data_IF_173738320426
#
_entry.id   IF_173738320426
#
_cell.length_a   1.000
_cell.length_b   1.000
_cell.length_c   1.000
_cell.angle_alpha   90.00
_cell.angle_beta   90.00
_cell.angle_gamma   90.00
#
_symmetry.space_group_name_H-M   'P 1'
#
loop_
_entity.id
_entity.type
_entity.pdbx_description
1 polymer ?
#
# COMPACT_ATOMS: atom_id res chain seq x y z
N UNK A 1 2.00 23.54 -24.42
CA UNK A 1 2.32 22.57 -23.68
C UNK A 1 1.34 22.41 -22.42
N UNK A 2 0.46 21.83 -22.27
CA UNK A 2 -0.09 21.69 -20.66
C UNK A 2 0.79 20.57 -20.06
N UNK A 3 0.99 20.73 -18.72
CA UNK A 3 2.06 19.67 -17.65
C UNK A 3 0.87 18.84 -16.66
N UNK A 4 1.52 18.01 -16.77
CA UNK A 4 0.34 17.24 -15.59
C UNK A 4 1.05 16.80 -14.60
N UNK A 5 0.15 16.39 -13.18
CA UNK A 5 0.89 16.61 -12.18
C UNK A 5 0.19 15.61 -11.35
N UNK A 6 0.59 14.63 -10.17
CA UNK A 6 0.19 13.86 -9.09
C UNK A 6 0.36 14.16 -8.00
N UNK A 7 -0.39 14.84 -7.26
CA UNK A 7 -0.51 15.22 -6.18
C UNK A 7 -1.78 14.23 -5.28
N UNK A 8 -1.04 13.73 -3.97
CA UNK A 8 -1.49 13.21 -2.98
C UNK A 8 -1.09 13.63 -1.75
N UNK A 9 -1.82 12.65 -0.51
CA UNK A 9 -2.16 12.62 0.54
C UNK A 9 -2.23 11.48 1.13
N UNK A 10 -1.91 11.13 2.59
CA UNK A 10 -2.27 9.98 3.24
C UNK A 10 -1.75 9.84 4.70
N UNK A 11 -2.42 8.92 5.24
CA UNK A 11 -2.02 8.40 6.56
C UNK A 11 -1.38 7.51 6.63
N UNK A 12 -0.91 7.04 7.65
CA UNK A 12 -0.38 5.69 8.08
C UNK A 12 -0.75 5.62 9.59
N UNK A 13 -1.29 4.38 9.82
CA UNK A 13 -1.62 4.10 10.93
C UNK A 13 -1.34 3.42 11.76
N UNK A 14 -0.65 4.00 12.81
CA UNK A 14 0.50 3.71 13.56
C UNK A 14 0.38 3.80 14.61
N UNK A 15 1.49 3.53 15.98
CA UNK A 15 1.45 3.99 17.32
C UNK A 15 1.79 4.88 17.54
N UNK A 16 3.47 4.97 16.62
CA UNK A 16 3.86 5.99 17.01
C UNK A 16 5.06 6.26 15.79
N UNK A 17 5.57 7.89 15.61
CA UNK A 17 6.33 7.71 14.61
C UNK A 17 8.00 7.33 15.22
N UNK A 18 8.68 6.39 14.60
CA UNK A 18 9.77 5.83 14.85
C UNK A 18 10.96 5.88 14.00
N UNK A 19 12.35 5.79 14.25
CA UNK A 19 13.22 5.45 13.38
C UNK A 19 12.82 4.86 12.04
N UNK A 20 12.67 3.86 11.60
CA UNK A 20 12.33 3.29 10.66
C UNK A 20 10.94 4.04 10.18
N UNK A 21 10.35 4.06 10.66
CA UNK A 21 8.90 4.97 9.93
C UNK A 21 9.71 6.59 9.37
N UNK A 22 10.93 7.07 9.91
CA UNK A 22 11.28 8.20 9.50
C UNK A 22 11.98 7.79 8.01
N UNK A 23 12.60 6.78 8.39
CA UNK A 23 13.68 6.33 7.49
C UNK A 23 12.61 6.25 6.27
N UNK A 24 11.95 5.30 5.95
CA UNK A 24 10.76 5.15 4.94
C UNK A 24 10.12 5.72 4.74
N UNK A 25 9.37 6.72 5.38
CA UNK A 25 8.37 7.94 4.90
C UNK A 25 8.56 9.30 4.72
N UNK A 26 9.80 9.56 5.52
CA UNK A 26 10.11 11.36 5.88
C UNK A 26 10.41 11.66 4.42
N UNK A 27 10.97 11.53 3.32
CA UNK A 27 10.46 11.73 2.51
C UNK A 27 9.34 12.40 1.81
N UNK A 28 7.78 12.08 2.89
CA UNK A 28 6.67 12.31 2.30
C UNK A 28 5.95 13.28 3.47
N UNK A 29 6.84 14.32 3.60
CA UNK A 29 6.39 15.25 4.30
C UNK A 29 5.65 15.24 5.50
N UNK A 30 6.79 13.67 6.31
CA UNK A 30 6.02 13.16 7.35
C UNK A 30 5.90 13.91 8.36
N UNK A 31 4.36 13.97 8.83
CA UNK A 31 4.16 15.51 10.20
C UNK A 31 3.05 14.04 10.90
N UNK A 32 3.27 14.00 12.20
CA UNK A 32 2.10 13.30 13.29
C UNK A 32 1.69 14.34 13.95
N UNK A 33 1.64 15.88 13.80
CA UNK A 33 0.89 16.93 14.49
C UNK A 33 -0.32 17.29 13.89
N UNK A 34 -0.26 16.76 12.63
CA UNK A 34 -1.70 17.00 11.80
C UNK A 34 -2.20 15.58 11.49
N UNK A 35 -3.65 15.18 11.51
CA UNK A 35 -4.21 15.81 12.63
C UNK A 35 -4.19 15.36 13.64
N UNK A 36 -3.98 15.91 14.69
CA UNK A 36 -3.29 15.63 16.04
C UNK A 36 -4.35 13.80 16.94
N UNK A 37 -3.56 13.22 17.29
CA UNK A 37 -3.34 12.64 18.41
C UNK A 37 -4.20 11.16 18.41
N UNK A 38 -4.65 10.49 17.44
CA UNK A 38 -5.27 9.20 17.20
C UNK A 38 -4.38 7.97 17.00
N UNK A 39 -2.89 8.10 17.09
CA UNK A 39 -2.25 6.65 16.40
C UNK A 39 -2.61 6.98 14.76
N UNK A 40 -1.79 8.26 14.63
CA UNK A 40 -1.94 8.18 12.62
C UNK A 40 -0.36 9.59 12.61
N UNK A 41 0.09 9.27 11.68
CA UNK A 41 0.71 10.16 10.90
C UNK A 41 0.57 10.96 9.51
N UNK A 42 0.50 12.11 9.10
CA UNK A 42 0.27 12.15 7.68
C UNK A 42 1.66 12.12 6.77
N UNK A 43 1.19 11.94 5.53
CA UNK A 43 2.52 12.07 4.68
C UNK A 43 1.18 12.46 3.25
N UNK A 44 2.48 13.52 2.83
CA UNK A 44 2.35 13.77 1.16
C UNK A 44 3.25 13.54 0.08
N UNK A 45 2.61 13.14 -1.17
CA UNK A 45 3.22 13.48 -2.30
C UNK A 45 3.17 14.72 -2.84
N UNK A 46 3.55 15.43 -3.23
CA UNK A 46 3.07 16.93 -3.73
C UNK A 46 4.32 17.08 -4.82
N UNK A 47 3.84 17.30 -6.42
CA UNK A 47 4.67 17.21 -7.79
C UNK A 47 5.55 18.30 -7.48
N UNK A 48 5.61 19.43 -7.46
CA UNK A 48 6.14 20.66 -7.37
C UNK A 48 6.91 21.19 -6.26
N UNK A 49 6.86 19.59 -5.02
CA UNK A 49 7.49 20.17 -3.38
C UNK A 49 7.99 18.89 -3.25
N UNK A 50 7.47 17.55 -3.25
CA UNK A 50 8.03 16.05 -2.81
C UNK A 50 7.48 15.08 -3.56
N UNK A 51 8.37 14.81 -3.94
CA UNK A 51 8.09 13.33 -5.17
C UNK A 51 8.69 12.15 -4.72
N UNK A 52 8.70 11.45 -3.64
CA UNK A 52 9.93 10.41 -2.86
C UNK A 52 10.33 9.61 -3.95
N UNK A 53 11.40 9.38 -4.35
CA UNK A 53 12.26 8.15 -5.01
C UNK A 53 13.20 7.59 -3.50
N UNK A 54 12.99 6.50 -4.49
CA UNK A 54 13.89 5.53 -3.61
C UNK A 54 15.31 5.87 -3.54
N UNK A 55 15.82 6.50 -3.77
CA UNK A 55 17.12 7.21 -3.98
C UNK A 55 17.20 7.94 -2.71
N UNK A 56 16.12 8.70 -2.40
CA UNK A 56 15.61 9.65 -0.65
C UNK A 56 15.28 8.37 0.05
N UNK A 57 14.86 7.37 0.11
CA UNK A 57 14.55 6.05 1.04
C UNK A 57 15.78 5.81 1.15
N UNK A 58 16.45 5.24 -0.09
CA UNK A 58 18.17 4.59 0.67
C UNK A 58 18.85 5.55 1.24
N UNK A 59 18.74 6.78 1.33
CA UNK A 59 19.50 7.80 1.84
C UNK A 59 19.02 7.84 3.27
N UNK A 60 17.40 7.49 3.85
CA UNK A 60 17.06 7.30 5.12
C UNK A 60 17.28 5.79 5.32
N UNK A 61 17.72 4.84 4.65
CA UNK A 61 18.29 3.77 5.41
C UNK A 61 19.42 3.02 5.80
N UNK A 62 20.09 3.99 5.10
CA UNK A 62 21.52 4.59 5.33
C UNK A 62 22.14 5.11 6.83
N UNK A 63 20.92 6.51 6.83
CA UNK A 63 21.28 7.12 7.95
C UNK A 63 20.68 6.21 9.47
N UNK A 64 19.70 4.90 9.14
CA UNK A 64 18.85 4.42 10.18
C UNK A 64 19.86 3.43 10.51
N UNK A 65 20.95 2.83 9.29
CA UNK A 65 21.60 1.69 9.54
C UNK A 65 23.00 2.14 10.44
N UNK A 66 23.43 3.39 10.32
CA UNK A 66 24.67 3.79 10.59
C UNK A 66 24.00 4.00 12.43
N UNK A 67 22.79 4.58 12.57
CA UNK A 67 22.49 5.10 14.05
C UNK A 67 22.26 3.81 14.53
N UNK A 68 22.08 2.55 14.18
CA UNK A 68 22.06 1.04 14.33
C UNK A 68 23.66 0.49 14.79
N UNK A 69 24.65 1.05 14.04
CA UNK A 69 25.78 0.94 14.11
C UNK A 69 26.19 -0.54 12.99
N UNK A 70 25.23 -0.59 12.17
CA UNK A 70 25.22 -1.48 11.05
C UNK A 70 26.15 -1.28 10.36
N UNK A 71 26.94 -2.74 9.82
CA UNK A 71 27.89 -2.58 8.26
C UNK A 71 26.73 -2.91 6.97
N UNK A 72 26.73 -1.49 6.33
CA UNK A 72 26.01 -1.89 4.65
C UNK A 72 27.30 -1.50 3.92
N UNK A 73 27.14 -2.77 3.24
CA UNK A 73 27.80 -2.83 1.76
C UNK A 73 29.09 -3.75 2.31
N UNK A 74 29.76 -3.92 1.24
CA UNK A 74 31.29 -4.54 1.35
C UNK A 74 31.86 -3.69 1.47
N UNK A 75 33.64 -3.50 2.12
CA UNK A 75 34.18 -2.33 2.48
C UNK A 75 34.84 -1.46 1.50
N UNK A 76 34.61 -1.40 0.21
CA UNK A 76 34.62 -0.93 -0.60
C UNK A 76 33.36 -0.46 -1.62
N UNK A 77 32.29 -1.31 -1.49
CA UNK A 77 31.14 -1.10 -1.88
C UNK A 77 30.38 0.01 -1.88
N UNK A 78 29.54 0.51 -2.63
CA UNK A 78 28.63 1.75 -2.92
C UNK A 78 27.25 1.37 -2.60
N UNK A 79 26.21 1.90 -0.91
CA UNK A 79 25.69 1.00 -0.39
C UNK A 79 24.78 1.24 -1.17
N UNK A 80 23.63 0.35 -1.63
CA UNK A 80 22.67 -0.07 -2.53
C UNK A 80 20.93 -0.23 -1.72
N UNK A 81 19.79 -0.13 -2.08
CA UNK A 81 18.59 -0.52 -0.82
C UNK A 81 19.02 -2.05 -0.55
N UNK A 82 19.07 -2.83 -1.31
CA UNK A 82 19.24 -4.15 -1.31
C UNK A 82 20.00 -4.61 -0.07
N UNK A 83 21.47 -4.20 0.13
CA UNK A 83 22.78 -4.01 0.90
C UNK A 83 21.73 -3.27 2.12
N UNK A 84 21.25 -2.28 2.57
CA UNK A 84 20.98 -1.84 2.94
C UNK A 84 19.24 -2.56 3.73
N UNK A 85 18.63 -3.05 3.26
CA UNK A 85 17.63 -3.88 3.54
C UNK A 85 17.97 -5.75 4.05
N UNK A 86 19.36 -6.50 3.65
CA UNK A 86 19.10 -7.17 4.42
C UNK A 86 20.04 -6.99 5.84
N UNK A 87 20.56 -6.06 6.10
CA UNK A 87 21.64 -5.66 7.09
C UNK A 87 20.25 -5.38 7.86
N UNK A 88 19.41 -4.67 7.80
CA UNK A 88 17.75 -4.58 8.36
C UNK A 88 17.12 -5.89 9.17
N UNK A 89 17.16 -6.53 7.60
CA UNK A 89 16.59 -7.96 8.19
C UNK A 89 16.84 -8.52 8.89
N UNK A 90 18.70 -8.74 8.85
CA UNK A 90 19.30 -9.22 10.34
C UNK A 90 19.16 -8.93 11.57
N UNK A 91 19.49 -7.38 11.72
CA UNK A 91 18.86 -6.74 12.93
C UNK A 91 17.35 -7.05 13.58
N UNK A 92 16.75 -6.85 12.46
CA UNK A 92 15.36 -7.20 12.91
C UNK A 92 14.57 -8.75 13.39
N UNK A 93 15.46 -9.80 12.48
CA UNK A 93 15.64 -11.04 13.20
C UNK A 93 14.27 -11.65 11.56
N UNK A 94 14.34 -10.51 10.56
CA UNK A 94 13.58 -11.49 9.82
C UNK A 94 13.92 -11.68 8.40
N UNK A 95 15.48 -12.18 8.55
CA UNK A 95 15.93 -12.31 7.03
C UNK A 95 15.84 -13.63 6.48
N UNK A 96 14.49 -14.52 7.43
CA UNK A 96 14.17 -15.78 6.89
C UNK A 96 12.43 -15.58 6.21
N UNK A 97 12.24 -14.20 5.84
CA UNK A 97 11.07 -13.74 5.70
C UNK A 97 11.03 -13.82 3.78
N UNK A 98 10.04 -15.05 3.35
CA UNK A 98 10.06 -15.10 1.83
C UNK A 98 9.70 -13.81 1.09
N UNK A 99 8.42 -12.89 1.53
CA UNK A 99 8.24 -12.21 1.01
C UNK A 99 8.99 -11.08 1.11
N UNK A 100 9.79 -10.74 1.94
CA UNK A 100 10.80 -9.80 2.12
C UNK A 100 12.15 -10.01 1.19
N UNK A 101 12.28 -11.40 1.28
CA UNK A 101 13.36 -11.80 0.53
C UNK A 101 12.98 -11.32 -1.17
N UNK A 102 11.29 -11.96 -1.65
CA UNK A 102 11.24 -12.04 -2.91
C UNK A 102 11.36 -10.68 -3.35
N UNK A 103 10.74 -9.47 -2.21
CA UNK A 103 11.06 -7.76 -2.43
C UNK A 103 12.43 -7.33 -2.95
N UNK A 104 13.13 -8.18 -2.12
CA UNK A 104 14.74 -7.73 -1.80
C UNK A 104 15.62 -7.86 -3.67
N UNK A 105 15.03 -9.33 -3.43
CA UNK A 105 15.92 -9.99 -5.22
C UNK A 105 15.08 -9.76 -6.19
N UNK A 106 14.07 -9.41 -6.52
CA UNK A 106 12.89 -9.07 -7.73
C UNK A 106 12.49 -7.66 -7.92
N UNK A 107 12.31 -6.61 -6.60
CA UNK A 107 12.10 -5.37 -6.83
C UNK A 107 12.83 -4.57 -7.26
N UNK A 108 12.97 -3.88 -8.43
CA UNK A 108 13.73 -3.39 -9.41
C UNK A 108 14.13 -1.57 -8.21
N UNK A 109 13.51 -1.36 -7.59
CA UNK A 109 13.60 0.15 -6.81
C UNK A 109 14.60 1.12 -7.14
N UNK A 110 13.91 1.48 -8.51
CA UNK A 110 14.30 2.38 -9.16
C UNK A 110 13.10 3.68 -9.50
N UNK A 111 13.74 4.76 -9.57
CA UNK A 111 12.70 5.76 -9.63
C UNK A 111 11.59 6.17 -8.00
N UNK A 112 10.29 6.20 -8.83
CA UNK A 112 9.13 6.62 -7.23
C UNK A 112 9.04 5.76 -6.16
N UNK A 113 9.26 5.80 -5.06
CA UNK A 113 9.43 4.73 -4.07
C UNK A 113 7.27 4.70 -3.98
N UNK A 114 7.51 3.37 -4.55
CA UNK A 114 5.58 2.34 -3.21
C UNK A 114 5.73 2.05 -2.55
N UNK A 115 4.30 2.61 -2.49
CA UNK A 115 3.87 2.44 -0.97
C UNK A 115 3.03 0.85 -0.47
N UNK A 116 3.61 0.18 -1.62
CA UNK A 116 3.19 -1.35 -0.89
C UNK A 116 4.71 -1.85 -0.69
N UNK A 117 5.73 -1.79 -0.93
CA UNK A 117 6.95 -2.11 -1.16
C UNK A 117 7.53 -1.39 0.48
N UNK A 118 7.48 -0.03 0.74
CA UNK A 118 7.60 0.12 1.80
C UNK A 118 6.33 0.09 2.93
N UNK A 119 5.28 -0.48 2.70
CA UNK A 119 4.17 -0.92 3.95
C UNK A 119 4.76 -2.15 3.97
N UNK A 120 5.17 -3.22 2.85
CA UNK A 120 6.24 -4.65 3.72
C UNK A 120 7.41 -4.18 4.16
N UNK A 121 8.35 -3.65 3.84
CA UNK A 121 9.29 -3.20 4.85
C UNK A 121 9.20 -2.78 6.19
N UNK A 122 7.88 -1.98 5.93
CA UNK A 122 7.95 -1.49 7.58
C UNK A 122 7.41 -2.16 8.44
N UNK A 123 5.94 -2.84 7.57
CA UNK A 123 5.64 -4.24 8.83
C UNK A 123 6.69 -5.42 9.31
N UNK A 124 7.91 -5.12 8.78
CA UNK A 124 8.46 -6.41 9.20
C UNK A 124 9.82 -5.97 10.03
N UNK A 125 10.05 -4.77 9.78
CA UNK A 125 11.17 -3.73 10.56
C UNK A 125 10.28 -3.39 11.91
N UNK A 126 9.53 -3.64 12.39
CA UNK A 126 8.77 -3.00 13.92
C UNK A 126 9.82 -2.22 15.09
N UNK A 127 9.93 -1.69 15.02
CA UNK A 127 10.76 -0.92 16.13
C UNK A 127 10.15 -0.53 17.36
N UNK A 128 8.80 -0.63 17.21
CA UNK A 128 8.11 -0.52 18.00
C UNK A 128 6.46 0.54 17.63
N UNK A 129 6.61 0.94 16.23
CA UNK A 129 5.68 1.87 15.67
C UNK A 129 4.50 1.11 15.39
N UNK A 130 4.44 -0.13 15.18
CA UNK A 130 3.28 -1.43 14.90
C UNK A 130 2.77 -0.59 13.49
N UNK A 131 2.83 -0.16 12.60
CA UNK A 131 1.87 0.16 10.92
C UNK A 131 1.12 -0.64 10.58
N UNK A 132 -0.39 -0.55 10.71
CA UNK A 132 -1.41 -1.37 11.07
C UNK A 132 -2.05 -1.12 9.40
N UNK A 133 -1.57 0.39 8.74
CA UNK A 133 -1.97 0.02 7.43
C UNK A 133 -1.68 1.64 6.93
N UNK A 134 -1.51 1.89 5.05
CA UNK A 134 -1.76 3.22 5.04
C UNK A 134 -2.81 3.39 4.33
N UNK A 135 -3.57 4.72 4.31
CA UNK A 135 -4.52 5.17 3.59
C UNK A 135 -4.02 6.49 2.91
N UNK A 136 -4.23 6.27 1.42
CA UNK A 136 -3.83 7.21 0.45
C UNK A 136 -4.48 7.20 -0.72
N UNK A 137 -4.79 8.71 -1.16
CA UNK A 137 -5.30 9.12 -2.10
C UNK A 137 -4.79 10.51 -2.78
N UNK A 138 -5.19 10.11 -4.07
CA UNK A 138 -3.97 11.09 -4.61
C UNK A 138 -4.80 11.71 -6.29
N UNK A 139 -4.95 12.41 -6.98
CA UNK A 139 -4.77 12.44 -8.33
C UNK A 139 -4.11 13.06 -9.07
N UNK A 140 -4.58 12.77 -10.41
CA UNK A 140 -3.52 13.69 -11.84
C UNK A 140 -4.47 14.96 -11.65
N UNK A 141 -3.68 15.72 -11.83
CA UNK A 141 -4.32 17.10 -12.27
C UNK A 141 -3.68 18.13 -13.46
N UNK A 142 -4.16 18.89 -14.63
CA UNK A 142 -3.38 19.31 -15.37
C UNK A 142 -3.96 20.89 -15.43
N UNK A 143 -2.47 22.04 -15.39
CA UNK A 143 -2.36 22.94 -15.55
C UNK A 143 -3.56 23.80 -16.36
N UNK A 144 -3.60 22.86 -17.20
CA UNK A 144 -5.31 23.93 -18.13
C UNK A 144 -6.62 22.46 -18.32
N UNK A 145 -7.73 22.79 -18.13
CA UNK A 145 -8.68 21.36 -18.42
C UNK A 145 -8.47 20.83 -19.63
N UNK A 146 -8.13 19.56 -20.07
CA UNK A 146 -7.99 19.02 -20.97
C UNK A 146 -9.39 17.68 -20.77
N UNK A 147 -9.91 17.23 -22.17
CA UNK A 147 -10.82 16.07 -22.11
C UNK A 147 -10.41 14.70 -21.63
N UNK A 148 -10.73 14.57 -20.46
CA UNK A 148 -9.97 12.85 -19.82
C UNK A 148 -8.93 12.89 -19.65
N UNK A 149 -8.02 13.90 -18.77
CA UNK A 149 -7.03 14.16 -17.77
C UNK A 149 -7.16 14.41 -16.11
N UNK A 150 -7.93 14.13 -15.88
CA UNK A 150 -8.20 14.26 -14.36
C UNK A 150 -8.20 12.88 -14.15
N UNK A 151 -8.03 11.90 -13.15
CA UNK A 151 -7.80 10.62 -12.60
C UNK A 151 -8.00 11.09 -10.71
N UNK A 152 -8.52 9.52 -10.03
CA UNK A 152 -8.52 9.81 -8.89
C UNK A 152 -7.40 8.68 -8.93
N UNK A 153 -6.94 8.75 -7.80
CA UNK A 153 -6.09 7.25 -7.57
C UNK A 153 -6.26 7.73 -5.90
N UNK A 154 -6.76 6.06 -5.29
CA UNK A 154 -6.79 5.44 -3.56
C UNK A 154 -6.17 3.93 -3.79
N UNK A 155 -5.07 4.17 -2.58
CA UNK A 155 -5.10 2.81 -1.87
C UNK A 155 -5.43 2.62 -1.03
N UNK A 156 -5.74 1.25 -0.06
CA UNK A 156 -5.50 1.15 1.24
C UNK A 156 -4.78 -0.54 1.14
N UNK A 157 -4.10 0.01 2.11
CA UNK A 157 -3.02 -1.35 2.05
C UNK A 157 -2.84 -1.70 3.58
N UNK A 158 -2.93 -2.78 4.06
CA UNK A 158 -3.01 -3.60 5.42
C UNK A 158 -2.34 -5.09 5.05
N UNK A 159 -2.29 -5.55 6.11
CA UNK A 159 -1.69 -6.80 6.31
C UNK A 159 -3.01 -7.65 6.19
N UNK A 160 -3.87 -7.38 6.32
CA UNK A 160 -5.18 -8.33 5.79
C UNK A 160 -5.72 -8.01 4.55
N UNK A 161 -5.68 -6.68 4.14
CA UNK A 161 -6.74 -6.15 3.12
C UNK A 161 -5.64 -5.07 1.88
N UNK A 162 -5.49 -5.04 0.76
CA UNK A 162 -4.65 -4.43 0.31
C UNK A 162 -5.77 -4.11 -1.24
N UNK A 163 -6.40 -2.69 -1.32
CA UNK A 163 -6.85 -1.91 -2.54
C UNK A 163 -6.73 -1.33 -2.89
N UNK A 164 -6.86 -0.94 -4.26
CA UNK A 164 -6.77 -0.22 -5.45
C UNK A 164 -7.77 0.40 -5.88
N UNK A 165 -8.04 1.78 -6.12
CA UNK A 165 -9.09 2.27 -6.85
C UNK A 165 -8.77 3.18 -7.38
N UNK A 166 -9.86 4.36 -7.78
CA UNK A 166 -9.55 5.84 -8.28
C UNK A 166 -10.36 6.86 -7.50
N UNK A 167 -10.86 6.56 -6.56
CA UNK A 167 -11.71 7.50 -5.78
C UNK A 167 -11.78 6.94 -4.20
N UNK A 168 -12.06 7.97 -3.69
CA UNK A 168 -11.86 7.89 -2.11
C UNK A 168 -12.64 6.91 -1.58
N UNK A 169 -13.88 6.01 -2.18
CA UNK A 169 -14.49 5.03 -1.76
C UNK A 169 -13.94 3.79 -1.73
N UNK A 170 -12.39 3.80 -2.23
CA UNK A 170 -11.60 2.53 -2.21
C UNK A 170 -10.62 2.34 -0.35
N UNK A 171 -10.93 3.70 -0.36
CA UNK A 171 -10.39 4.14 1.25
C UNK A 171 -11.31 3.51 2.63
N UNK A 172 -12.58 3.65 1.88
CA UNK A 172 -13.41 3.64 3.08
C UNK A 172 -14.04 2.02 2.79
N UNK A 173 -14.04 1.36 1.52
CA UNK A 173 -14.45 -0.27 1.16
C UNK A 173 -13.17 -1.04 2.51
N UNK A 174 -11.85 -0.74 1.76
CA UNK A 174 -10.70 -1.28 2.43
C UNK A 174 -11.15 -1.08 3.96
N UNK A 175 -11.13 -0.08 4.87
CA UNK A 175 -11.47 0.46 6.04
C UNK A 175 -12.70 -1.02 6.49
N UNK A 176 -13.40 -1.16 5.85
CA UNK A 176 -14.87 -1.85 6.28
C UNK A 176 -14.58 -3.25 6.18
N UNK A 177 -13.55 -3.66 4.76
CA UNK A 177 -13.39 -5.19 4.97
C UNK A 177 -12.54 -5.47 5.80
N UNK A 178 -11.59 -4.66 5.69
CA UNK A 178 -10.02 -4.83 7.35
C UNK A 178 -11.04 -4.83 8.49
N UNK A 179 -12.07 -4.31 8.82
CA UNK A 179 -12.47 -4.16 10.16
C UNK A 179 -13.53 -5.61 10.53
N UNK A 180 -14.07 -6.08 9.06
CA UNK A 180 -14.87 -7.15 8.96
C UNK A 180 -14.19 -8.00 9.55
N UNK A 181 -12.90 -8.57 8.59
CA UNK A 181 -11.92 -9.27 8.55
C UNK A 181 -11.04 -9.71 10.30
N UNK A 182 -10.98 -8.58 10.72
CA UNK A 182 -10.12 -8.18 11.99
C UNK A 182 -11.31 -8.83 13.25
N UNK A 183 -12.46 -8.81 12.92
CA UNK A 183 -13.50 -9.14 13.66
C UNK A 183 -14.27 -11.24 13.35
N UNK A 184 -12.94 -11.49 12.43
CA UNK A 184 -13.51 -12.72 12.11
C UNK A 184 -14.92 -13.25 11.81
N UNK A 185 -15.52 -12.15 10.50
CA UNK A 185 -16.52 -12.03 9.92
C UNK A 185 -16.91 -12.29 8.12
N UNK A 186 -16.75 -13.41 8.38
CA UNK A 186 -16.83 -13.66 6.99
C UNK A 186 -17.75 -13.19 6.46
N UNK A 187 -18.89 -13.47 7.03
CA UNK A 187 -20.30 -13.04 6.60
C UNK A 187 -20.77 -11.42 6.25
N UNK A 188 -19.85 -10.54 7.15
CA UNK A 188 -19.87 -9.14 7.34
C UNK A 188 -18.64 -9.10 6.00
N UNK A 189 -17.33 -9.34 5.55
CA UNK A 189 -16.79 -9.34 4.76
C UNK A 189 -17.34 -9.68 2.94
N UNK A 190 -18.04 -10.77 2.77
CA UNK A 190 -19.10 -11.55 1.31
C UNK A 190 -20.05 -10.60 1.50
N UNK A 191 -21.56 -9.75 2.45
CA UNK A 191 -21.96 -8.91 2.19
C UNK A 191 -21.29 -7.34 1.82
N UNK A 192 -20.24 -7.10 2.27
CA UNK A 192 -19.62 -6.32 1.11
C UNK A 192 -19.17 -5.85 0.04
N UNK A 193 -18.48 -6.83 -0.17
CA UNK A 193 -18.39 -7.56 -1.64
C UNK A 193 -19.45 -7.52 -2.46
N UNK A 194 -20.65 -8.05 -2.07
CA UNK A 194 -21.57 -8.26 -2.58
C UNK A 194 -22.40 -7.14 -2.60
N UNK A 195 -22.34 -6.15 -1.88
CA UNK A 195 -22.75 -4.16 -2.38
C UNK A 195 -22.26 -4.11 -3.21
N UNK A 196 -20.73 -4.02 -3.39
CA UNK A 196 -20.04 -3.56 -4.15
C UNK A 196 -19.89 -4.18 -5.48
N UNK A 197 -20.38 -5.15 -5.53
CA UNK A 197 -21.05 -5.82 -7.05
C UNK A 197 -22.44 -5.54 -7.35
N UNK A 198 -23.11 -4.99 -6.66
CA UNK A 198 -24.73 -5.42 -7.04
C UNK A 198 -24.69 -3.79 -7.13
N UNK A 199 -23.55 -2.75 -6.67
CA UNK A 199 -23.21 -0.77 -6.87
C UNK A 199 -23.20 -1.01 -8.46
N UNK A 200 -22.26 -2.00 -8.99
CA UNK A 200 -21.86 -2.29 -10.83
C UNK A 200 -23.03 -2.64 -11.30
N UNK A 201 -23.57 -3.59 -11.06
CA UNK A 201 -25.06 -4.23 -11.42
C UNK A 201 -26.01 -3.07 -12.08
N UNK A 202 -26.47 -2.50 -10.69
CA UNK A 202 -27.27 -1.29 -10.63
C UNK A 202 -27.13 -0.28 -11.87
N UNK A 203 -26.10 -0.25 -12.08
CA UNK A 203 -25.98 1.07 -13.33
C UNK A 203 -26.28 0.89 -14.78
N UNK A 204 -26.78 -0.57 -14.73
CA UNK A 204 -27.44 -0.93 -15.89
C UNK A 204 -28.91 -0.31 -15.82
N UNK A 205 -29.43 0.14 -17.26
CA UNK A 205 -31.50 0.68 -16.93
C UNK A 205 -31.75 -0.09 -16.90
N UNK A 206 -31.45 -1.43 -17.52
CA UNK A 206 -32.76 -2.84 -18.14
C UNK A 206 -32.54 -3.69 -16.73
N UNK A 207 -33.88 -3.58 -16.60
CA UNK A 207 -34.13 -4.46 -14.54
C UNK A 207 -33.94 -6.56 -15.06
N UNK A 208 -34.52 -6.71 -16.33
CA UNK A 208 -34.40 -8.17 -16.92
C UNK A 208 -33.13 -8.75 -16.98
N UNK A 209 -32.33 -7.62 -17.81
CA UNK A 209 -30.87 -7.31 -17.91
C UNK A 209 -29.52 -7.77 -17.09
N UNK A 210 -30.05 -7.01 -15.57
CA UNK A 210 -30.01 -6.74 -14.29
C UNK A 210 -29.50 -8.13 -13.52
N UNK A 211 -30.89 -8.91 -13.74
CA UNK A 211 -31.47 -9.78 -12.82
C UNK A 211 -30.28 -11.30 -13.47
N UNK A 212 -30.55 -10.86 -14.86
CA UNK A 212 -30.36 -12.30 -15.74
C UNK A 212 -28.40 -11.62 -15.28
N UNK A 213 -28.13 -10.64 -15.51
CA UNK A 213 -26.30 -10.37 -14.99
C UNK A 213 -26.58 -11.19 -13.54
N UNK A 214 -26.97 -10.38 -12.56
CA UNK A 214 -26.52 -11.07 -11.26
C UNK A 214 -26.21 -12.80 -11.09
N UNK A 215 -27.46 -13.06 -11.78
CA UNK A 215 -26.85 -15.04 -11.99
C UNK A 215 -25.56 -15.30 -12.34
N UNK A 216 -25.68 -14.51 -13.29
CA UNK A 216 -23.75 -14.96 -14.26
C UNK A 216 -22.87 -14.67 -13.92
N UNK A 217 -22.88 -13.37 -13.24
CA UNK A 217 -22.00 -12.97 -11.69
C UNK A 217 -21.93 -14.16 -10.92
N UNK A 218 -22.47 -14.36 -9.98
CA UNK A 218 -22.64 -15.52 -9.11
C UNK A 218 -22.58 -16.88 -9.31
N UNK A 219 -22.33 -16.94 -10.90
CA UNK A 219 -22.22 -18.55 -11.46
C UNK A 219 -20.86 -18.72 -11.94
N UNK A 220 -20.18 -17.74 -12.14
CA UNK A 220 -18.86 -17.04 -12.90
C UNK A 220 -17.84 -17.44 -11.16
N UNK A 221 -17.90 -16.37 -10.10
CA UNK A 221 -17.29 -16.83 -9.09
C UNK A 221 -17.01 -17.87 -8.86
N UNK A 222 -18.13 -19.02 -9.00
CA UNK A 222 -18.14 -20.10 -8.56
C UNK A 222 -17.46 -21.07 -9.22
N UNK A 223 -17.23 -20.55 -10.70
CA UNK A 223 -15.85 -21.48 -11.58
C UNK A 223 -14.35 -20.95 -11.30
N UNK A 224 -14.25 -19.74 -11.08
CA UNK A 224 -13.03 -19.40 -11.16
C UNK A 224 -12.20 -19.61 -9.37
N UNK A 225 -13.13 -20.45 -8.77
CA UNK A 225 -12.24 -20.37 -7.29
C UNK A 225 -11.18 -21.92 -7.89
N UNK A 226 -10.44 -21.36 -7.28
CA UNK A 226 -8.80 -22.13 -7.26
C UNK A 226 -9.17 -23.99 -7.01
N UNK A 227 -9.47 -24.86 -7.71
CA UNK A 227 -9.40 -25.90 -6.94
C UNK A 227 -7.98 -26.01 -6.18
N UNK A 228 -8.33 -26.56 -4.92
CA UNK A 228 -7.98 -26.86 -3.64
C UNK A 228 -6.81 -27.95 -4.27
N UNK A 229 -5.75 -27.77 -3.77
CA UNK A 229 -4.26 -28.54 -4.05
C UNK A 229 -4.64 -30.14 -3.91
N UNK A 230 -5.60 -30.68 -3.08
CA UNK A 230 -6.03 -32.08 -2.73
C UNK A 230 -7.02 -32.65 -3.51
N UNK A 231 -6.14 -32.86 -4.93
CA UNK A 231 -6.57 -34.07 -5.68
C UNK A 231 -5.33 -34.28 -6.05
N UNK A 232 -4.48 -34.65 -5.59
CA UNK A 232 -3.47 -35.41 -6.52
C UNK A 232 -3.68 -37.10 -5.02
N UNK A 233 -4.18 -38.00 -5.58
CA UNK A 233 -4.65 -39.60 -5.28
C UNK A 233 -4.66 -40.20 -6.88
N UNK A 234 -3.87 -40.50 -7.57
CA UNK A 234 -3.08 -42.00 -7.48
C UNK A 234 -2.15 -42.18 -8.27
#
# INVERSE_FOLDING_TARGET
>A
MANNYYDATGVLMLNRITPVITALFGAFELDETYPPGDGRAYIARISESNDPQWADILEGLIDLTNDLDLAVGEEDGEATIETALWALASHFTVDQDEELAHLIEHHPFENEADLEALFLIASRFDDGHQLTAILFEGCWHCSKPRLFEFGGDACFLSQEVSLFGTSSHTLELGAELRKARLADDPAAVSARIVTETMRLISGFSDEEFRLGLQQRVAEQLLRTAPLSPDTLDD
#
